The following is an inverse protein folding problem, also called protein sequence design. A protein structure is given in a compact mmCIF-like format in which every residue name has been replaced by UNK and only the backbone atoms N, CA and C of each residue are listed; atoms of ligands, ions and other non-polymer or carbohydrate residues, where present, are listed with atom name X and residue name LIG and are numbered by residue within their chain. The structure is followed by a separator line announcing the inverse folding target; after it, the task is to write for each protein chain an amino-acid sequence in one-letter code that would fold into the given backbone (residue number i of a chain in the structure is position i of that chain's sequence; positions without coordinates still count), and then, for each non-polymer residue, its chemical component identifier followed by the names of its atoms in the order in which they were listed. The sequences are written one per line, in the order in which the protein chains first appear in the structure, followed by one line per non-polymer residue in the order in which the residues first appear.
data_IF_989119995827
#
_entry.id   IF_989119995827
#
_cell.length_a   1.000
_cell.length_b   1.000
_cell.length_c   1.000
_cell.angle_alpha   90.00
_cell.angle_beta   90.00
_cell.angle_gamma   90.00
#
_symmetry.space_group_name_H-M   'P 1'
#
loop_
_entity.id
_entity.type
_entity.pdbx_description
1 polymer ?
#
# COMPACT_ATOMS: atom_id res chain seq x y z
N UNK A 1 43.95 5.81 41.30
CA UNK A 1 42.79 4.67 40.44
C UNK A 1 41.77 5.79 39.68
N UNK A 2 41.76 5.91 38.25
CA UNK A 2 40.40 6.95 37.53
C UNK A 2 39.39 5.55 37.18
N UNK A 3 38.53 5.93 38.16
CA UNK A 3 37.10 5.04 38.12
C UNK A 3 36.49 5.11 36.34
N UNK A 4 36.74 4.46 35.96
CA UNK A 4 36.10 4.14 34.33
C UNK A 4 34.69 3.94 34.92
N UNK A 5 33.94 4.86 34.98
CA UNK A 5 32.45 5.00 35.26
C UNK A 5 32.31 4.86 33.38
N UNK A 6 31.86 3.65 33.13
CA UNK A 6 31.22 3.54 31.66
C UNK A 6 29.57 3.81 32.27
N UNK A 7 28.92 4.81 31.53
CA UNK A 7 28.31 5.26 31.06
C UNK A 7 27.19 4.27 30.71
N UNK A 8 26.73 3.55 31.37
CA UNK A 8 25.31 2.76 30.25
C UNK A 8 24.49 3.58 29.84
N UNK A 9 24.69 3.75 29.21
CA UNK A 9 23.39 4.50 28.42
C UNK A 9 21.96 3.95 28.66
N UNK A 10 21.11 4.11 29.44
CA UNK A 10 20.03 3.55 29.39
C UNK A 10 19.32 3.60 27.72
N UNK A 11 18.63 2.76 27.11
CA UNK A 11 18.32 2.03 26.23
C UNK A 11 16.83 2.69 26.14
N UNK A 12 17.28 3.73 24.60
CA UNK A 12 16.49 4.93 24.47
C UNK A 12 14.71 4.35 23.79
N UNK A 13 14.35 4.83 24.95
CA UNK A 13 12.85 4.57 25.11
C UNK A 13 11.94 5.08 24.10
N UNK A 14 11.37 4.22 23.66
CA UNK A 14 10.26 4.69 22.25
C UNK A 14 9.37 5.36 22.40
N UNK A 15 9.22 6.36 21.49
CA UNK A 15 7.85 7.49 22.07
C UNK A 15 6.43 6.59 21.85
N UNK A 16 5.65 6.71 22.72
CA UNK A 16 4.26 6.16 22.11
C UNK A 16 3.84 6.47 21.00
N UNK A 17 3.76 7.61 20.32
CA UNK A 17 2.98 7.76 19.17
C UNK A 17 3.61 6.95 18.05
N UNK A 18 4.78 7.18 17.92
CA UNK A 18 5.65 6.16 17.40
C UNK A 18 5.37 4.56 17.56
N UNK A 19 4.95 3.93 18.67
CA UNK A 19 4.70 2.96 18.55
C UNK A 19 3.41 2.76 18.10
N UNK A 20 2.47 3.76 18.40
CA UNK A 20 1.01 3.37 17.88
C UNK A 20 1.12 3.70 16.06
N UNK A 21 2.42 4.67 15.61
CA UNK A 21 2.29 4.38 13.76
C UNK A 21 2.68 3.03 13.38
N UNK A 22 3.84 2.33 13.86
CA UNK A 22 4.43 1.23 13.77
C UNK A 22 3.40 0.36 13.61
N UNK A 23 2.56 -0.09 14.85
CA UNK A 23 1.44 -0.71 15.17
C UNK A 23 0.54 -0.94 13.67
N UNK A 24 -0.36 0.42 13.53
CA UNK A 24 -0.99 1.03 12.45
C UNK A 24 -0.55 0.49 10.78
N UNK A 25 0.62 0.78 10.78
CA UNK A 25 1.44 0.54 9.52
C UNK A 25 1.77 -0.86 9.40
N UNK A 26 1.94 -1.95 10.32
CA UNK A 26 2.33 -3.29 10.41
C UNK A 26 1.05 -3.59 10.08
N UNK A 27 -0.64 -3.61 10.49
CA UNK A 27 -1.33 -3.88 10.47
C UNK A 27 -1.78 -3.59 8.67
N UNK A 28 -1.34 -2.54 8.14
CA UNK A 28 -2.19 -2.28 7.23
C UNK A 28 -0.96 -3.01 6.07
N UNK A 29 -0.20 -2.95 6.42
CA UNK A 29 0.83 -3.79 5.71
C UNK A 29 0.89 -5.20 5.72
N UNK A 30 0.60 -6.00 6.52
CA UNK A 30 -0.06 -7.57 6.64
C UNK A 30 -1.27 -7.86 5.83
N UNK A 31 -2.55 -6.60 6.18
CA UNK A 31 -3.59 -6.87 5.43
C UNK A 31 -3.37 -7.07 4.13
N UNK A 32 -2.15 -5.86 3.59
CA UNK A 32 -2.23 -5.82 1.78
C UNK A 32 -1.29 -7.02 1.42
N UNK A 33 -0.29 -7.30 2.41
CA UNK A 33 0.05 -8.84 1.82
C UNK A 33 -0.94 -9.86 1.77
N UNK A 34 -1.95 -9.98 2.69
CA UNK A 34 -2.75 -11.23 2.70
C UNK A 34 -3.65 -11.54 1.99
N UNK A 35 -3.96 -9.90 1.24
CA UNK A 35 -5.26 -9.70 0.48
C UNK A 35 -4.58 -9.97 -1.09
N UNK A 36 -3.05 -10.03 -1.05
CA UNK A 36 -2.40 -10.13 -2.34
C UNK A 36 -2.02 -11.28 -2.68
N UNK A 37 -1.69 -12.09 -1.51
CA UNK A 37 -1.76 -13.45 -1.71
C UNK A 37 -3.20 -14.37 -1.85
N UNK A 38 -4.39 -13.52 -0.84
CA UNK A 38 -5.63 -14.44 -1.30
C UNK A 38 -6.16 -14.36 -2.86
N UNK A 39 -5.94 -12.54 -2.89
CA UNK A 39 -6.10 -12.27 -4.83
C UNK A 39 -5.46 -13.62 -5.81
N UNK A 40 -4.17 -13.51 -5.49
CA UNK A 40 -3.69 -14.55 -6.55
C UNK A 40 -4.07 -16.06 -5.87
N UNK A 41 -5.28 -16.49 -5.18
CA UNK A 41 -5.52 -17.80 -5.27
C UNK A 41 -6.91 -18.01 -5.57
N UNK A 42 -7.71 -16.75 -5.93
CA UNK A 42 -9.10 -16.51 -5.38
C UNK A 42 -9.22 -16.21 -7.44
N UNK A 43 -8.35 -15.39 -7.92
CA UNK A 43 -8.71 -14.18 -8.85
C UNK A 43 -9.58 -15.11 -10.00
N UNK A 44 -8.61 -15.94 -10.51
CA UNK A 44 -9.60 -16.67 -11.45
C UNK A 44 -11.19 -17.21 -11.40
N UNK A 45 -11.51 -17.51 -10.15
CA UNK A 45 -12.75 -17.69 -9.27
C UNK A 45 -13.59 -16.63 -9.22
N UNK A 46 -12.99 -15.54 -8.77
CA UNK A 46 -13.75 -14.42 -9.19
C UNK A 46 -14.37 -13.01 -9.90
N UNK A 47 -13.15 -13.71 -10.95
CA UNK A 47 -12.96 -12.45 -12.02
C UNK A 47 -13.88 -12.28 -12.98
N UNK A 48 -14.93 -14.30 -13.09
CA UNK A 48 -16.13 -14.15 -14.03
C UNK A 48 -17.28 -13.76 -13.73
N UNK A 49 -17.61 -13.16 -12.20
CA UNK A 49 -18.18 -12.72 -11.26
C UNK A 49 -18.00 -11.30 -11.19
N UNK A 50 -16.75 -11.21 -11.25
CA UNK A 50 -16.62 -9.75 -11.16
C UNK A 50 -17.00 -9.05 -12.15
N UNK A 51 -16.34 -9.11 -13.57
CA UNK A 51 -16.63 -8.55 -14.77
C UNK A 51 -17.52 -8.78 -14.70
N UNK A 52 -18.78 -9.68 -14.95
CA UNK A 52 -20.26 -9.77 -15.16
C UNK A 52 -20.91 -8.20 -14.64
N UNK A 53 -20.47 -8.35 -12.82
CA UNK A 53 -21.06 -7.64 -11.73
C UNK A 53 -20.67 -6.00 -12.87
N UNK A 54 -19.92 -5.60 -13.13
CA UNK A 54 -19.15 -4.34 -13.59
C UNK A 54 -19.68 -4.39 -14.91
N UNK A 55 -20.07 -4.94 -15.78
CA UNK A 55 -20.38 -5.06 -16.95
C UNK A 55 -22.12 -4.42 -16.89
N UNK A 56 -22.98 -5.38 -16.03
CA UNK A 56 -24.38 -4.99 -16.00
C UNK A 56 -24.64 -3.91 -15.70
N UNK A 57 -23.45 -3.67 -14.30
CA UNK A 57 -24.04 -2.27 -13.75
C UNK A 57 -23.61 -1.01 -14.48
N UNK A 58 -22.63 -1.33 -15.74
CA UNK A 58 -22.46 -0.22 -16.63
C UNK A 58 -23.53 -0.41 -17.84
N UNK A 59 -23.99 -1.24 -17.98
CA UNK A 59 -25.08 -1.61 -19.10
C UNK A 59 -26.33 -0.96 -18.73
N UNK A 60 -26.73 -1.33 -17.42
CA UNK A 60 -27.82 -0.54 -16.66
C UNK A 60 -27.79 0.85 -16.64
N UNK A 61 -26.75 1.87 -16.39
CA UNK A 61 -26.76 2.92 -16.49
C UNK A 61 -26.53 3.35 -17.88
N UNK A 62 -25.66 2.70 -19.21
CA UNK A 62 -26.45 3.25 -20.52
C UNK A 62 -27.36 2.77 -20.88
N UNK A 63 -28.28 2.11 -20.32
CA UNK A 63 -29.94 2.32 -20.48
C UNK A 63 -30.31 2.87 -20.14
N UNK A 64 -30.63 3.67 -19.19
CA UNK A 64 -30.67 4.91 -18.69
C UNK A 64 -30.17 5.85 -18.82
N UNK A 65 -29.78 5.78 -20.00
CA UNK A 65 -29.21 7.19 -20.65
C UNK A 65 -27.99 7.83 -19.68
N UNK A 66 -27.75 6.85 -19.49
CA UNK A 66 -25.92 7.88 -18.06
C UNK A 66 -24.79 6.93 -19.07
N UNK A 67 -24.32 7.80 -20.19
CA UNK A 67 -23.13 7.19 -20.98
C UNK A 67 -22.04 8.47 -20.18
N UNK A 68 -21.96 8.96 -19.18
CA UNK A 68 -20.78 9.72 -18.64
C UNK A 68 -21.14 10.13 -17.49
N UNK A 69 -19.73 10.78 -16.96
CA UNK A 69 -19.98 11.32 -15.65
C UNK A 69 -19.22 10.14 -14.83
N UNK A 70 -18.41 10.61 -13.03
CA UNK A 70 -18.25 9.96 -12.49
C UNK A 70 -18.05 8.85 -11.79
N UNK A 71 -19.46 7.98 -11.69
CA UNK A 71 -19.79 6.73 -11.52
C UNK A 71 -19.71 5.89 -12.82
N UNK A 72 -20.28 6.42 -13.93
CA UNK A 72 -20.06 6.00 -15.45
C UNK A 72 -18.48 5.00 -15.41
N UNK A 73 -17.57 6.42 -15.27
CA UNK A 73 -16.00 6.11 -15.33
C UNK A 73 -15.88 5.19 -14.83
N UNK A 74 -16.04 5.38 -13.25
CA UNK A 74 -15.60 4.62 -12.25
C UNK A 74 -15.93 3.08 -12.45
N UNK A 75 -16.88 2.50 -13.15
CA UNK A 75 -17.30 1.30 -13.67
C UNK A 75 -16.86 1.04 -14.98
N UNK A 76 -16.16 1.69 -15.61
CA UNK A 76 -15.72 1.45 -16.86
C UNK A 76 -13.96 1.28 -16.25
N UNK A 77 -13.36 2.28 -15.77
CA UNK A 77 -12.10 1.86 -14.75
C UNK A 77 -12.27 0.54 -14.26
N UNK A 78 -13.23 0.13 -13.52
CA UNK A 78 -12.94 -0.90 -13.12
C UNK A 78 -13.20 -2.47 -13.74
N UNK A 79 -13.68 -2.17 -15.16
CA UNK A 79 -13.67 -2.94 -16.35
C UNK A 79 -12.32 -3.67 -16.80
N UNK A 80 -11.70 -1.85 -16.62
CA UNK A 80 -10.48 -1.83 -17.47
C UNK A 80 -9.27 -2.63 -16.06
N UNK A 81 -9.43 -2.02 -15.23
CA UNK A 81 -8.93 -2.55 -13.76
C UNK A 81 -8.53 -4.19 -14.16
N UNK A 82 -10.11 -5.20 -13.87
CA UNK A 82 -10.23 -6.15 -13.81
C UNK A 82 -9.54 -7.14 -14.86
N UNK A 83 -9.43 -6.90 -16.40
CA UNK A 83 -9.12 -7.43 -17.39
C UNK A 83 -7.19 -7.18 -17.36
N UNK A 84 -6.92 -6.14 -17.04
CA UNK A 84 -5.32 -5.68 -16.65
C UNK A 84 -4.62 -6.31 -15.91
N UNK A 85 -5.46 -6.77 -14.66
CA UNK A 85 -4.98 -7.26 -13.60
C UNK A 85 -4.96 -8.64 -14.01
N UNK A 86 -5.87 -9.30 -15.38
CA UNK A 86 -6.25 -10.31 -14.92
C UNK A 86 -5.20 -11.17 -16.24
N UNK A 87 -4.40 -9.86 -17.17
CA UNK A 87 -3.29 -10.10 -17.87
C UNK A 87 -1.78 -10.24 -17.13
N UNK A 88 -1.95 -9.44 -16.04
CA UNK A 88 -1.00 -9.30 -15.31
C UNK A 88 -0.74 -9.82 -13.59
N UNK A 89 -1.45 -10.87 -13.84
CA UNK A 89 -2.12 -11.47 -12.85
C UNK A 89 -0.84 -11.80 -11.23
N UNK A 90 0.41 -12.66 -12.02
CA UNK A 90 1.55 -12.79 -11.47
C UNK A 90 2.59 -11.93 -11.37
N UNK A 91 2.50 -11.07 -12.15
CA UNK A 91 3.36 -9.49 -11.71
C UNK A 91 3.17 -8.58 -10.97
N UNK A 92 1.62 -8.60 -10.90
CA UNK A 92 1.01 -7.68 -9.89
C UNK A 92 0.72 -7.94 -8.59
N UNK A 93 0.65 -9.42 -7.94
CA UNK A 93 0.72 -10.09 -7.01
C UNK A 93 2.28 -10.26 -6.66
N UNK A 94 3.35 -10.60 -7.45
CA UNK A 94 4.46 -10.59 -6.93
C UNK A 94 5.12 -9.51 -6.26
N UNK A 95 4.74 -8.19 -7.17
CA UNK A 95 5.10 -6.98 -6.88
C UNK A 95 4.61 -6.09 -5.46
N UNK A 96 3.47 -6.69 -5.77
CA UNK A 96 2.83 -6.45 -4.03
C UNK A 96 3.10 -7.04 -3.32
N UNK A 97 3.63 -8.10 -2.74
CA UNK A 97 4.31 -9.28 -2.13
C UNK A 97 5.54 -8.50 -1.35
N UNK A 98 6.30 -8.44 -2.62
CA UNK A 98 7.48 -7.69 -2.72
C UNK A 98 7.72 -6.54 -1.78
N UNK A 99 6.54 -5.36 -2.16
CA UNK A 99 6.91 -4.13 -1.20
C UNK A 99 6.17 -4.07 -0.49
N UNK A 100 5.17 -4.86 0.33
CA UNK A 100 4.47 -5.32 1.46
C UNK A 100 5.44 -5.92 2.51
N UNK A 101 6.36 -6.44 1.63
CA UNK A 101 7.40 -7.34 2.79
C UNK A 101 8.87 -6.12 3.14
N UNK A 102 8.75 -5.31 2.15
CA UNK A 102 10.07 -4.18 2.43
C UNK A 102 9.72 -3.36 3.07
N UNK A 103 8.14 -2.93 3.56
CA UNK A 103 6.96 -2.22 3.71
C UNK A 103 7.29 -2.55 5.41
N UNK A 104 6.83 -4.17 5.76
CA UNK A 104 7.18 -4.48 6.73
C UNK A 104 8.58 -4.83 7.37
N UNK A 105 10.01 -5.23 6.56
CA UNK A 105 10.76 -4.58 7.06
C UNK A 105 11.22 -3.32 7.58
N UNK A 106 11.01 -2.79 6.62
CA UNK A 106 10.82 -0.81 6.83
C UNK A 106 10.58 -0.91 8.20
N UNK A 107 9.14 -1.04 8.57
CA UNK A 107 8.13 -0.88 10.12
C UNK A 107 9.02 -1.24 11.17
N UNK A 108 9.71 -2.47 10.70
CA UNK A 108 10.69 -3.94 12.06
C UNK A 108 11.71 -2.65 12.40
N UNK A 109 12.67 -2.14 11.36
CA UNK A 109 13.07 -1.42 11.59
C UNK A 109 13.18 -0.17 12.35
N UNK A 110 12.24 0.63 11.64
CA UNK A 110 11.64 1.92 12.32
C UNK A 110 11.30 1.51 13.95
N UNK A 111 10.76 0.18 14.30
CA UNK A 111 10.17 -0.47 15.36
C UNK A 111 11.86 -0.47 16.50
N UNK A 112 12.94 -0.98 15.86
CA UNK A 112 14.57 -0.95 16.50
C UNK A 112 14.83 0.34 16.65
N UNK A 113 13.88 1.80 15.89
CA UNK A 113 14.66 3.20 16.22
C UNK A 113 15.76 2.94 15.26
N UNK A 114 15.86 2.34 13.87
CA UNK A 114 16.85 2.83 12.86
C UNK A 114 16.51 3.43 12.36
N UNK A 115 17.06 4.72 11.56
CA UNK A 115 16.80 5.65 10.83
C UNK A 115 16.93 4.71 8.98
N UNK A 116 17.27 3.48 8.42
CA UNK A 116 17.45 2.84 7.64
C UNK A 116 16.09 2.36 7.60
N UNK A 117 15.28 2.00 8.77
CA UNK A 117 13.94 1.41 8.54
C UNK A 117 12.80 2.48 7.57
N UNK A 118 12.86 4.08 7.95
CA UNK A 118 12.53 5.02 7.28
C UNK A 118 12.38 4.97 5.86
N UNK A 119 13.67 5.04 6.03
CA UNK A 119 13.90 5.22 3.75
C UNK A 119 13.61 3.58 3.43
N UNK A 120 13.89 2.89 4.28
CA UNK A 120 13.45 1.77 3.08
C UNK A 120 12.01 1.63 3.01
N UNK A 121 10.74 2.01 4.38
CA UNK A 121 9.62 2.25 4.16
C UNK A 121 9.06 3.05 3.11
N UNK A 122 9.59 4.29 3.00
CA UNK A 122 9.38 5.29 2.38
C UNK A 122 9.45 4.90 0.68
N UNK A 123 10.41 4.35 0.48
CA UNK A 123 10.47 4.15 -0.70
C UNK A 123 10.05 2.80 -0.85
N UNK A 124 9.77 1.80 0.00
CA UNK A 124 9.22 0.84 -0.82
C UNK A 124 7.26 1.03 -0.84
N UNK A 125 6.72 2.11 -0.15
CA UNK A 125 5.67 2.79 -0.24
C UNK A 125 5.54 3.68 -1.25
N UNK A 126 6.23 4.66 -1.67
CA UNK A 126 6.27 5.34 -2.42
C UNK A 126 6.31 4.63 -4.25
N UNK A 127 7.22 3.76 -4.09
CA UNK A 127 7.12 2.80 -5.79
C UNK A 127 6.34 1.70 -5.61
N UNK A 128 5.54 1.29 -4.29
CA UNK A 128 4.18 0.65 -4.60
C UNK A 128 3.05 1.60 -5.16
N UNK A 129 3.39 2.99 -5.05
CA UNK A 129 2.11 3.53 -5.26
C UNK A 129 2.26 3.20 -7.17
N UNK A 130 3.32 3.28 -8.07
CA UNK A 130 3.45 3.11 -9.40
C UNK A 130 2.90 1.71 -10.03
N UNK A 131 2.84 0.50 -9.10
CA UNK A 131 2.49 -0.07 -9.59
C UNK A 131 1.38 -0.87 -10.34
N UNK A 132 0.00 0.13 -10.22
CA UNK A 132 -0.92 -0.18 -10.62
C UNK A 132 -1.08 0.99 -11.53
N UNK A 133 -0.38 2.22 -11.57
CA UNK A 133 -0.16 2.88 -13.48
C UNK A 133 0.73 2.20 -14.61
N UNK A 134 1.70 1.90 -14.13
CA UNK A 134 1.90 0.95 -14.75
C UNK A 134 1.49 -0.52 -15.22
N UNK A 135 0.98 -1.22 -14.36
CA UNK A 135 1.13 -2.45 -15.17
C UNK A 135 -0.77 -2.96 -14.81
N UNK A 136 -1.54 -2.06 -14.50
CA UNK A 136 -2.92 -1.94 -14.96
C UNK A 136 -3.50 -0.83 -15.77
N UNK A 137 -3.35 0.34 -15.91
CA UNK A 137 -3.54 0.98 -16.48
C UNK A 137 -3.40 2.46 -15.98
N UNK A 138 -2.93 3.91 -16.85
CA UNK A 138 -2.60 5.18 -15.71
C UNK A 138 -4.16 5.25 -16.10
N UNK A 139 -5.20 5.78 -16.42
CA UNK A 139 -6.24 6.76 -16.64
C UNK A 139 -7.30 5.87 -15.17
N UNK A 140 -7.64 4.36 -15.17
CA UNK A 140 -8.00 3.91 -15.01
C UNK A 140 -7.40 3.61 -13.06
N UNK A 141 -6.19 3.87 -12.79
CA UNK A 141 -5.54 4.00 -11.60
C UNK A 141 -5.08 5.17 -11.17
N UNK A 142 -5.48 6.06 -12.05
CA UNK A 142 -4.75 7.64 -11.05
C UNK A 142 -5.37 7.96 -10.04
N UNK A 143 -7.30 7.35 -9.80
CA UNK A 143 -7.77 8.10 -8.77
C UNK A 143 -7.43 7.78 -7.34
N UNK A 144 -7.24 6.04 -7.54
CA UNK A 144 -6.96 5.45 -6.49
C UNK A 144 -5.24 5.73 -5.65
N UNK A 145 -4.47 5.79 -6.83
CA UNK A 145 -2.80 6.05 -7.00
C UNK A 145 -2.85 7.23 -6.13
N UNK A 146 -3.61 8.56 -6.63
CA UNK A 146 -3.99 9.81 -4.95
C UNK A 146 -4.36 9.63 -4.05
N UNK A 147 -5.64 9.13 -3.73
CA UNK A 147 -5.79 8.66 -2.74
C UNK A 147 -5.47 8.01 -1.74
N UNK A 148 -4.85 6.85 -2.17
CA UNK A 148 -3.63 5.95 -1.89
C UNK A 148 -2.21 6.89 -1.29
N UNK A 149 -1.81 7.82 -2.21
CA UNK A 149 -0.45 8.59 -2.18
C UNK A 149 -0.51 9.71 -0.91
N UNK A 150 -1.83 10.52 -0.59
CA UNK A 150 -2.55 11.11 0.10
C UNK A 150 -1.98 10.26 1.76
N UNK A 151 -2.64 8.74 1.83
CA UNK A 151 -2.45 8.12 3.21
C UNK A 151 -0.76 8.10 3.18
N UNK A 152 -0.29 7.68 2.52
CA UNK A 152 0.99 7.15 2.24
C UNK A 152 2.32 8.80 2.25
N UNK A 153 2.03 9.55 1.86
CA UNK A 153 2.59 10.55 2.45
C UNK A 153 2.62 11.49 3.67
N UNK A 154 0.90 11.29 3.97
CA UNK A 154 0.82 11.40 5.91
C UNK A 154 1.43 10.45 6.55
N UNK A 155 1.38 9.40 6.54
CA UNK A 155 2.31 8.41 7.24
C UNK A 155 3.78 8.52 7.38
N UNK A 156 4.42 8.65 6.12
CA UNK A 156 5.96 9.25 5.75
C UNK A 156 6.41 10.61 6.64
N UNK A 157 5.50 11.47 6.41
CA UNK A 157 5.35 13.05 7.49
C UNK A 157 5.34 12.78 9.00
N UNK A 158 4.21 11.39 9.46
CA UNK A 158 4.24 11.53 10.63
C UNK A 158 5.57 10.60 11.53
N UNK A 159 6.33 9.58 10.44
CA UNK A 159 7.60 8.89 10.59
C UNK A 159 8.68 9.75 10.65
N UNK A 160 8.59 10.87 9.68
CA UNK A 160 9.40 11.90 9.66
C UNK A 160 9.84 12.67 10.97
N UNK A 161 8.43 13.20 11.36
CA UNK A 161 8.50 14.24 12.69
C UNK A 161 9.19 13.55 14.14
N UNK A 162 9.47 11.94 13.76
CA UNK A 162 10.09 11.02 14.41
C UNK A 162 11.36 10.86 14.08
N UNK A 163 11.87 11.26 13.14
CA UNK A 163 13.20 11.09 12.81
C UNK A 163 14.57 11.07 13.67
N UNK A 164 14.10 12.19 14.61
CA UNK A 164 15.36 12.67 16.17
C UNK A 164 15.83 11.64 17.37
N UNK A 165 14.02 10.73 17.30
CA UNK A 165 14.24 9.73 17.95
C UNK A 165 15.10 8.16 17.69
N UNK A 166 15.08 7.99 16.11
CA UNK A 166 15.69 7.13 15.83
C UNK A 166 17.49 7.55 15.55
N UNK A 167 18.23 6.19 15.45
CA UNK A 167 19.77 6.27 15.55
C UNK A 167 20.15 6.18 13.81
#
# INVERSE_FOLDING_TARGET
MEENVTTIEAPKKRPSFLTVLCILSFIGSVFLLGASIYQYFTFEKSYPKQMEMFTTQLETLSDAGIDSGFTYKSLENGIVTLEKTSQNLGMISGVNILFAILSLAGIFLIFKLKKNGFYLYSVANLFWLLVPLVLVDFEASMMNALIMGFFTILFIIMYAVNLKHME
#
